data_IF_673020343556
#
_entry.id   IF_673020343556
#
_cell.length_a   1.000
_cell.length_b   1.000
_cell.length_c   1.000
_cell.angle_alpha   90.00
_cell.angle_beta   90.00
_cell.angle_gamma   90.00
#
_symmetry.space_group_name_H-M   'P 1'
#
loop_
_entity.id
_entity.type
_entity.pdbx_description
1 polymer ?
#
# COMPACT_ATOMS: atom_id res chain seq x y z
N UNK A 1 -22.13 21.80 -16.23
CA UNK A 1 -21.55 21.80 -15.33
C UNK A 1 -20.08 20.74 -14.83
N UNK A 2 -19.67 20.57 -14.39
CA UNK A 2 -18.76 19.66 -13.63
C UNK A 2 -18.63 19.97 -12.59
N UNK A 3 -19.70 19.50 -11.54
CA UNK A 3 -19.58 19.75 -10.16
C UNK A 3 -18.07 19.08 -9.47
N UNK A 4 -17.57 19.82 -8.72
CA UNK A 4 -16.07 19.28 -8.74
C UNK A 4 -16.22 18.25 -7.34
N UNK A 5 -16.47 16.66 -7.61
CA UNK A 5 -16.38 16.07 -6.72
C UNK A 5 -15.37 15.57 -5.74
N UNK A 6 -14.51 16.60 -5.60
CA UNK A 6 -13.14 16.79 -4.64
C UNK A 6 -14.07 17.65 -3.41
N UNK A 7 -15.00 18.04 -3.14
CA UNK A 7 -16.20 18.17 -1.51
C UNK A 7 -16.15 16.84 -1.80
N UNK A 8 -15.50 15.88 -0.47
CA UNK A 8 -15.39 14.51 -0.36
C UNK A 8 -16.89 14.14 0.52
N UNK A 9 -17.75 14.25 -0.02
CA UNK A 9 -19.51 13.42 -0.24
C UNK A 9 -19.83 14.79 1.25
N UNK A 10 -20.60 15.57 1.00
CA UNK A 10 -21.72 16.59 1.72
C UNK A 10 -22.56 15.68 2.65
N UNK A 11 -22.59 15.86 4.25
CA UNK A 11 -23.61 15.55 4.98
C UNK A 11 -24.47 14.98 4.23
N UNK A 12 -25.17 15.85 3.76
CA UNK A 12 -26.47 15.59 2.99
C UNK A 12 -26.70 14.44 2.24
N UNK A 13 -25.32 14.38 1.48
CA UNK A 13 -25.72 13.28 0.53
C UNK A 13 -25.00 11.62 1.29
N UNK A 14 -24.97 12.11 2.70
CA UNK A 14 -24.61 10.38 3.80
C UNK A 14 -25.95 10.38 4.31
N UNK A 15 -26.89 11.73 4.35
CA UNK A 15 -28.04 11.50 5.32
C UNK A 15 -29.17 10.96 3.84
N UNK A 16 -28.86 11.33 2.52
CA UNK A 16 -29.82 10.24 1.54
C UNK A 16 -29.44 9.05 1.58
N UNK A 17 -28.30 8.61 1.58
CA UNK A 17 -27.50 7.20 1.40
C UNK A 17 -27.93 6.70 2.22
N UNK A 18 -28.28 7.27 3.21
CA UNK A 18 -28.58 6.24 5.09
C UNK A 18 -30.32 5.89 4.69
N UNK A 19 -31.29 6.70 4.22
CA UNK A 19 -32.39 7.16 3.75
C UNK A 19 -32.67 6.01 3.03
N UNK A 20 -31.88 6.01 1.84
CA UNK A 20 -32.08 4.73 0.87
C UNK A 20 -31.51 3.24 1.55
N UNK A 21 -30.94 3.18 2.25
CA UNK A 21 -30.50 1.95 3.23
C UNK A 21 -31.43 1.31 4.06
N UNK A 22 -32.07 2.19 4.91
CA UNK A 22 -33.42 2.13 5.35
C UNK A 22 -34.28 1.41 4.66
N UNK A 23 -34.31 1.98 3.57
CA UNK A 23 -35.46 1.11 2.79
C UNK A 23 -35.05 0.12 2.21
N UNK A 24 -33.45 -0.46 2.76
CA UNK A 24 -33.05 -1.94 1.92
C UNK A 24 -32.31 -1.89 0.69
N UNK A 25 -32.30 -0.64 -0.19
CA UNK A 25 -31.39 -0.24 -1.22
C UNK A 25 -29.92 -1.07 -0.76
N UNK A 26 -29.32 -1.31 -1.88
CA UNK A 26 -28.21 -1.26 -2.00
C UNK A 26 -27.39 -0.57 -2.61
N UNK A 27 -25.91 -0.82 -2.58
CA UNK A 27 -24.97 0.29 -2.81
C UNK A 27 -25.16 1.16 -4.29
N UNK A 28 -25.24 -0.06 -5.05
CA UNK A 28 -25.34 -0.03 -6.58
C UNK A 28 -26.54 1.16 -6.99
N UNK A 29 -27.56 0.53 -6.35
CA UNK A 29 -28.81 1.15 -6.58
C UNK A 29 -29.07 3.02 -6.37
N UNK A 30 -28.27 2.81 -4.76
CA UNK A 30 -28.32 3.82 -3.91
C UNK A 30 -27.12 4.92 -4.48
N UNK A 31 -26.20 4.91 -5.11
CA UNK A 31 -25.57 5.12 -6.24
C UNK A 31 -25.77 5.97 -7.67
N UNK A 32 -26.68 5.17 -8.26
CA UNK A 32 -27.55 5.62 -9.25
C UNK A 32 -28.12 6.89 -8.85
N UNK A 33 -28.77 6.73 -8.09
CA UNK A 33 -30.04 7.77 -7.38
C UNK A 33 -29.54 8.88 -6.83
N UNK A 34 -28.50 8.94 -6.57
CA UNK A 34 -27.56 10.17 -6.10
C UNK A 34 -26.88 10.13 -7.19
N UNK A 35 -26.19 9.90 -7.87
CA UNK A 35 -26.20 10.68 -9.23
C UNK A 35 -24.01 10.39 -8.62
N UNK A 36 -23.55 9.24 -7.82
CA UNK A 36 -22.21 9.31 -6.56
C UNK A 36 -21.49 7.82 -7.10
N UNK A 37 -20.21 8.32 -7.07
CA UNK A 37 -19.12 7.43 -7.39
C UNK A 37 -19.68 5.84 -6.55
N UNK A 38 -19.91 4.58 -7.82
CA UNK A 38 -20.27 3.70 -6.70
C UNK A 38 -19.93 3.23 -5.85
N UNK A 39 -18.06 3.19 -5.64
CA UNK A 39 -17.11 2.75 -4.49
C UNK A 39 -17.60 3.52 -3.01
N UNK A 40 -17.86 4.90 -3.56
CA UNK A 40 -17.35 5.84 -2.08
C UNK A 40 -18.96 5.13 -1.32
N UNK A 41 -20.43 5.12 -1.90
CA UNK A 41 -21.61 4.58 -1.92
C UNK A 41 -21.28 3.17 -0.93
N UNK A 42 -20.57 2.35 -2.20
CA UNK A 42 -20.17 1.45 -1.53
C UNK A 42 -19.50 1.33 0.21
N UNK A 43 -18.73 1.56 0.14
CA UNK A 43 -17.89 2.20 1.65
C UNK A 43 -18.56 2.48 2.68
N UNK A 44 -19.66 3.41 2.47
CA UNK A 44 -20.86 3.93 2.78
C UNK A 44 -21.56 2.57 3.65
N UNK A 45 -22.31 2.08 2.67
CA UNK A 45 -22.93 0.87 2.97
C UNK A 45 -22.19 -0.20 4.13
N UNK A 46 -20.73 -0.55 4.20
CA UNK A 46 -20.40 -1.19 4.65
C UNK A 46 -19.81 -0.73 6.16
N UNK A 47 -19.97 0.78 6.48
CA UNK A 47 -19.80 1.47 7.65
C UNK A 47 -20.85 1.76 8.10
N UNK A 48 -22.03 1.85 7.64
CA UNK A 48 -23.50 1.63 7.77
C UNK A 48 -24.03 0.54 8.66
N UNK A 49 -23.52 -0.43 7.60
CA UNK A 49 -23.87 -1.71 8.59
C UNK A 49 -22.90 -2.27 9.54
N UNK A 50 -21.49 -1.66 9.62
CA UNK A 50 -20.71 -2.30 10.87
C UNK A 50 -21.19 -1.48 12.10
N UNK A 51 -21.55 0.29 11.83
CA UNK A 51 -21.23 1.19 12.97
C UNK A 51 -22.65 2.00 12.54
N UNK A 52 -23.51 1.96 12.26
CA UNK A 52 -25.00 2.62 11.76
C UNK A 52 -24.77 3.90 11.11
N UNK A 53 -25.95 4.83 11.41
CA UNK A 53 -26.07 5.93 10.45
C UNK A 53 -25.29 7.09 11.69
N UNK A 54 -24.84 6.81 12.45
CA UNK A 54 -24.43 8.28 13.53
C UNK A 54 -22.69 8.32 13.16
N UNK A 55 -22.18 7.19 12.91
CA UNK A 55 -20.31 7.28 12.52
C UNK A 55 -20.52 7.55 11.15
N UNK A 56 -21.32 6.80 10.22
CA UNK A 56 -21.33 7.30 9.10
C UNK A 56 -21.58 9.10 8.84
N UNK A 57 -22.26 9.77 9.46
CA UNK A 57 -22.22 11.50 9.35
C UNK A 57 -21.38 12.05 10.20
N UNK A 58 -20.81 11.69 11.31
CA UNK A 58 -19.73 12.14 11.91
C UNK A 58 -18.26 11.90 10.84
N UNK A 59 -18.02 11.25 10.08
CA UNK A 59 -16.77 10.88 9.13
C UNK A 59 -16.80 12.48 8.18
N UNK A 60 -15.04 12.60 8.88
CA UNK A 60 -14.63 14.10 8.30
C UNK A 60 -13.52 13.48 7.12
N UNK A 61 -13.45 12.15 6.76
CA UNK A 61 -12.81 11.89 5.49
C UNK A 61 -11.21 11.76 6.08
N UNK A 62 -11.13 11.60 7.24
CA UNK A 62 -9.72 11.64 7.84
C UNK A 62 -9.12 10.38 9.06
N UNK A 63 -9.25 9.29 7.90
CA UNK A 63 -8.52 8.11 9.21
C UNK A 63 -7.27 7.83 9.86
N UNK A 64 -7.91 8.08 10.56
CA UNK A 64 -5.55 7.61 11.36
C UNK A 64 -5.34 6.24 10.68
N UNK A 65 -4.07 5.94 11.06
CA UNK A 65 -3.32 5.03 10.71
C UNK A 65 -3.57 3.65 11.66
N UNK A 66 -4.02 2.42 11.39
CA UNK A 66 -4.41 1.39 12.24
C UNK A 66 -3.13 1.05 12.70
N UNK A 67 -3.02 0.63 14.10
CA UNK A 67 -1.78 -0.26 14.83
C UNK A 67 -1.81 -1.50 13.77
N UNK A 68 -0.41 -2.00 14.18
CA UNK A 68 -0.14 -3.27 14.24
C UNK A 68 -0.99 -4.39 14.94
N UNK A 69 -1.61 -3.59 16.28
CA UNK A 69 -2.62 -4.79 17.32
C UNK A 69 -3.25 -4.85 16.35
N UNK A 70 -4.33 -3.81 16.19
CA UNK A 70 -5.40 -3.73 15.81
C UNK A 70 -6.07 -4.66 14.86
N UNK A 71 -4.55 -4.42 13.71
CA UNK A 71 -4.67 -5.34 12.36
C UNK A 71 -4.55 -6.80 13.23
N UNK A 72 -3.69 -7.28 13.91
CA UNK A 72 -3.73 -9.02 14.36
C UNK A 72 -4.98 -8.68 14.67
N UNK A 73 -5.51 -8.62 15.91
CA UNK A 73 -6.96 -8.29 16.24
C UNK A 73 -8.08 -8.51 15.90
N UNK A 74 -7.97 -7.91 14.79
CA UNK A 74 -9.11 -7.90 13.86
C UNK A 74 -9.23 -9.14 12.72
N UNK A 75 -7.89 -9.57 12.13
CA UNK A 75 -7.52 -10.67 10.85
C UNK A 75 -7.97 -12.32 11.99
N UNK A 76 -7.14 -11.99 13.43
CA UNK A 76 -7.56 -13.48 14.53
C UNK A 76 -9.26 -13.39 14.50
N UNK A 77 -9.42 -12.70 14.46
CA UNK A 77 -11.54 -12.50 15.30
C UNK A 77 -11.80 -13.12 14.23
N UNK A 78 -11.81 -12.76 12.68
CA UNK A 78 -12.76 -13.15 11.63
C UNK A 78 -11.95 -14.40 11.32
N UNK A 79 -10.51 -14.69 11.46
CA UNK A 79 -10.08 -16.14 10.48
C UNK A 79 -10.26 -17.34 11.77
N UNK A 80 -9.69 -17.31 12.86
CA UNK A 80 -9.67 -17.97 14.30
C UNK A 80 -11.06 -17.99 14.96
N UNK A 81 -11.87 -16.32 15.11
CA UNK A 81 -12.66 -16.48 15.79
C UNK A 81 -13.62 -16.79 15.13
N UNK A 82 -14.02 -16.76 14.01
CA UNK A 82 -14.87 -17.20 13.20
C UNK A 82 -16.10 -15.55 12.38
N UNK A 83 -15.58 -14.42 13.26
CA UNK A 83 -16.09 -13.34 13.28
C UNK A 83 -16.56 -13.03 11.67
N UNK A 84 -17.84 -12.26 11.48
CA UNK A 84 -17.89 -11.91 9.90
C UNK A 84 -16.91 -10.44 10.16
N UNK A 85 -16.37 -9.92 8.76
CA UNK A 85 -15.82 -9.14 8.64
C UNK A 85 -16.20 -7.39 8.93
N UNK A 86 -17.77 -7.45 9.09
CA UNK A 86 -18.65 -6.44 9.37
C UNK A 86 -18.60 -6.15 10.95
N UNK A 87 -18.50 -7.54 11.74
CA UNK A 87 -18.59 -7.51 12.90
C UNK A 87 -16.84 -7.07 13.79
N UNK A 88 -16.29 -7.25 12.83
CA UNK A 88 -14.94 -7.12 13.24
C UNK A 88 -14.66 -5.55 12.89
N UNK A 89 -14.95 -5.16 11.74
CA UNK A 89 -14.92 -4.17 11.29
C UNK A 89 -15.69 -2.89 12.63
N UNK A 90 -16.91 -3.33 13.38
CA UNK A 90 -17.43 -2.76 14.31
C UNK A 90 -16.85 -2.88 15.59
N UNK A 91 -16.10 -4.44 16.26
CA UNK A 91 -15.23 -4.55 17.51
C UNK A 91 -13.48 -4.13 17.40
N UNK A 92 -13.09 -3.32 15.96
CA UNK A 92 -11.75 -3.17 16.28
C UNK A 92 -11.75 -1.40 15.29
N UNK A 93 -13.05 -1.05 14.77
CA UNK A 93 -12.89 0.21 14.32
C UNK A 93 -12.00 0.27 13.39
N UNK A 94 -12.36 -0.50 12.13
CA UNK A 94 -12.10 -0.82 10.87
C UNK A 94 -12.89 -0.14 9.79
N UNK A 95 -12.98 1.01 9.59
CA UNK A 95 -13.13 1.79 8.65
C UNK A 95 -13.39 1.51 7.22
N UNK A 96 -13.01 0.55 7.15
CA UNK A 96 -12.66 -0.33 5.37
C UNK A 96 -12.71 -1.40 5.29
N UNK A 97 -13.45 -2.18 4.48
CA UNK A 97 -13.21 -3.48 4.33
C UNK A 97 -12.16 -3.94 3.69
N UNK A 98 -11.47 -3.79 2.70
CA UNK A 98 -10.69 -3.23 1.86
C UNK A 98 -9.53 -4.27 2.53
N UNK A 99 -8.62 -2.93 3.46
CA UNK A 99 -7.54 -3.55 4.20
C UNK A 99 -7.87 -4.71 4.98
N UNK A 100 -9.13 -4.76 5.48
CA UNK A 100 -9.27 -6.06 6.60
C UNK A 100 -9.26 -7.79 5.86
N UNK A 101 -9.79 -7.13 4.16
CA UNK A 101 -9.62 -8.48 3.74
C UNK A 101 -8.50 -8.85 3.39
N UNK A 102 -7.52 -8.02 3.24
CA UNK A 102 -6.05 -8.02 2.92
C UNK A 102 -5.17 -9.13 4.03
N UNK A 103 -5.47 -8.36 5.22
CA UNK A 103 -5.41 -8.98 6.25
C UNK A 103 -5.62 -9.97 6.78
N UNK A 104 -6.82 -10.74 6.60
CA UNK A 104 -7.13 -11.93 7.28
C UNK A 104 -6.18 -12.40 5.70
N UNK A 105 -6.22 -12.33 4.50
CA UNK A 105 -5.70 -13.20 3.29
C UNK A 105 -4.28 -13.15 4.17
N UNK A 106 -3.49 -12.22 4.72
CA UNK A 106 -2.01 -12.41 5.29
C UNK A 106 -1.93 -13.09 6.62
N UNK A 107 -2.92 -12.77 7.23
CA UNK A 107 -2.79 -13.63 8.33
C UNK A 107 -2.82 -15.57 8.30
N UNK A 108 -3.85 -15.75 7.21
CA UNK A 108 -4.08 -17.05 6.84
C UNK A 108 -2.87 -18.21 6.34
N UNK A 109 -2.08 -16.98 5.71
CA UNK A 109 -0.59 -17.38 5.10
C UNK A 109 0.16 -17.69 6.06
N UNK A 110 0.38 -16.45 7.20
CA UNK A 110 1.41 -16.68 8.02
C UNK A 110 1.35 -15.95 9.50
N UNK A 111 0.15 -16.10 10.35
CA UNK A 111 -0.26 -15.65 11.16
C UNK A 111 -0.04 -13.92 11.19
N UNK A 112 -0.06 -14.00 12.86
CA UNK A 112 0.04 -12.28 13.35
C UNK A 112 2.19 -11.78 12.20
N UNK A 113 2.55 -12.37 12.41
CA UNK A 113 4.17 -11.89 12.02
C UNK A 113 3.80 -11.36 10.44
N UNK A 114 3.08 -11.99 9.71
CA UNK A 114 2.77 -11.64 8.00
C UNK A 114 2.17 -10.60 7.72
N UNK A 115 1.27 -9.87 9.46
CA UNK A 115 0.66 -8.34 9.31
C UNK A 115 2.00 -7.75 9.52
N UNK A 116 3.22 -7.65 9.92
CA UNK A 116 4.28 -7.11 10.59
C UNK A 116 4.44 -5.96 9.38
N UNK A 117 4.63 -4.28 10.02
CA UNK A 117 5.36 -3.58 8.92
C UNK A 117 6.64 -4.03 8.18
N UNK A 118 6.59 -4.36 6.77
CA UNK A 118 7.89 -5.11 6.25
C UNK A 118 8.99 -3.66 6.18
N UNK A 119 10.20 -4.05 6.51
CA UNK A 119 11.04 -2.92 6.33
C UNK A 119 10.62 -2.62 5.16
N UNK A 120 11.30 -1.63 5.01
CA UNK A 120 11.44 -0.03 3.88
C UNK A 120 12.69 -0.65 2.83
N UNK A 121 12.16 -1.35 2.03
CA UNK A 121 12.56 -2.06 0.98
C UNK A 121 13.51 -1.19 0.53
N UNK A 122 14.75 -1.29 -0.34
CA UNK A 122 15.08 -0.24 -1.27
C UNK A 122 14.22 0.15 -2.37
N UNK A 123 14.01 1.21 -3.24
CA UNK A 123 12.73 1.99 -3.50
C UNK A 123 12.91 0.65 -4.99
N UNK A 124 11.65 0.28 -5.70
CA UNK A 124 11.67 -0.23 -6.98
C UNK A 124 11.76 0.42 -7.97
N UNK A 125 13.43 0.11 -8.61
CA UNK A 125 13.83 0.54 -9.50
C UNK A 125 15.44 1.23 -9.46
N UNK A 126 15.74 1.08 -8.41
CA UNK A 126 17.51 0.94 -7.63
C UNK A 126 18.16 -0.28 -8.52
N UNK A 127 17.91 -0.81 -9.49
CA UNK A 127 18.72 -1.54 -10.32
C UNK A 127 20.01 -0.48 -10.85
N UNK A 128 21.27 -0.91 -10.00
CA UNK A 128 22.38 -0.09 -10.95
C UNK A 128 21.93 -0.84 -12.88
N UNK A 129 22.09 0.46 -13.24
CA UNK A 129 22.19 0.18 -14.58
C UNK A 129 23.45 -0.66 -14.94
N UNK A 130 23.18 -1.87 -16.08
CA UNK A 130 23.72 -2.58 -16.39
C UNK A 130 25.32 -2.20 -16.73
N UNK A 131 26.50 -1.74 -16.93
CA UNK A 131 27.62 -1.41 -17.34
C UNK A 131 27.16 -1.42 -18.85
N UNK A 132 27.57 -0.42 -19.72
CA UNK A 132 27.52 -0.11 -21.36
C UNK A 132 28.39 -0.88 -21.18
N UNK A 133 28.76 -1.72 -22.75
CA UNK A 133 30.15 -1.44 -23.14
C UNK A 133 31.26 -1.09 -23.27
N UNK A 134 30.71 0.63 -23.42
CA UNK A 134 32.10 1.62 -23.34
C UNK A 134 33.06 1.53 -22.10
N UNK A 135 31.69 1.43 -20.68
CA UNK A 135 31.99 1.64 -19.48
C UNK A 135 33.19 0.34 -19.13
N UNK A 136 32.82 -0.93 -19.77
CA UNK A 136 33.56 -1.78 -19.63
C UNK A 136 35.10 -1.94 -20.45
N UNK A 137 35.17 -1.15 -21.22
CA UNK A 137 36.19 -1.12 -22.08
C UNK A 137 36.84 -0.11 -21.66
N UNK A 138 36.69 0.86 -20.89
CA UNK A 138 37.46 1.91 -20.23
C UNK A 138 37.80 1.40 -18.96
N UNK A 139 37.34 0.24 -18.33
CA UNK A 139 38.05 0.03 -16.85
C UNK A 139 38.74 -0.80 -17.54
N UNK A 140 38.65 -1.75 -18.56
CA UNK A 140 39.80 -2.65 -19.38
C UNK A 140 40.59 -1.84 -19.43
N UNK A 141 40.89 -0.66 -20.44
CA UNK A 141 41.81 0.20 -20.71
C UNK A 141 42.74 0.65 -19.52
N UNK A 142 42.21 1.30 -18.76
CA UNK A 142 42.51 1.63 -17.51
C UNK A 142 43.86 0.56 -16.43
N UNK A 143 43.07 -0.78 -16.55
CA UNK A 143 43.45 -1.63 -15.88
C UNK A 143 45.01 -2.01 -17.08
N UNK A 144 44.58 -2.19 -18.23
CA UNK A 144 45.96 -2.27 -19.40
C UNK A 144 47.10 -1.41 -19.17
N UNK A 145 46.80 -0.08 -18.83
CA UNK A 145 47.56 0.88 -19.08
C UNK A 145 48.15 1.03 -17.55
N UNK A 146 47.30 0.82 -16.67
CA UNK A 146 47.95 0.36 -14.96
C UNK A 146 48.89 -0.88 -14.94
N UNK A 147 49.13 -1.49 -16.17
CA UNK A 147 49.68 -2.81 -15.89
C UNK A 147 51.08 -2.79 -16.73
N UNK A 148 50.86 -1.92 -18.14
CA UNK A 148 51.76 -0.94 -19.10
C UNK A 148 53.07 -0.39 -18.24
N UNK A 149 52.21 0.81 -17.57
CA UNK A 149 53.42 1.63 -16.70
C UNK A 149 53.29 0.51 -15.55
N UNK A 150 53.36 -0.43 -15.07
CA UNK A 150 53.96 -1.39 -14.24
C UNK A 150 55.31 -1.97 -14.62
N UNK A 151 54.74 -2.21 -15.80
CA UNK A 151 55.77 -3.22 -16.65
C UNK A 151 56.93 -2.54 -17.13
N UNK A 152 56.87 -1.38 -17.43
CA UNK A 152 57.65 -0.08 -17.88
C UNK A 152 58.27 0.55 -16.80
N UNK A 153 58.06 0.60 -15.60
CA UNK A 153 58.58 0.94 -14.41
C UNK A 153 59.47 -0.53 -13.72
N UNK A 154 59.25 -2.06 -13.92
CA UNK A 154 59.89 -2.56 -14.04
C UNK A 154 60.90 -2.95 -15.06
N UNK A 155 60.96 -2.77 -16.05
CA UNK A 155 62.18 -3.12 -17.33
C UNK A 155 62.98 -1.64 -16.73
N UNK A 156 62.83 -0.62 -16.46
CA UNK A 156 63.71 0.30 -16.67
C UNK A 156 64.35 0.56 -14.85
N UNK A 157 63.41 -0.72 -14.16
CA UNK A 157 64.93 -1.14 -13.11
C UNK A 157 65.70 -2.17 -13.24
N UNK A 158 65.84 -3.02 -14.28
CA UNK A 158 66.23 -4.11 -14.67
C UNK A 158 67.59 -3.26 -16.14
N UNK A 159 66.95 -2.20 -16.61
CA UNK A 159 67.99 -1.76 -17.59
C UNK A 159 68.79 -0.87 -16.64
N UNK A 160 68.60 -0.49 -15.51
CA UNK A 160 69.37 0.51 -14.19
C UNK A 160 70.16 -0.22 -13.58
N UNK A 161 69.96 -1.70 -13.65
CA UNK A 161 70.58 -2.66 -12.23
C UNK A 161 71.65 -3.48 -13.43
N UNK A 162 71.79 -3.35 -14.71
CA UNK A 162 72.62 -3.99 -15.38
C UNK A 162 73.02 -5.17 -15.37
N UNK A 163 72.01 -5.99 -15.73
CA UNK A 163 72.07 -7.62 -16.73
C UNK A 163 71.66 -6.92 -17.77
#
# INVERSE_FOLDING_TARGET
MRVDLRVKHDIEARKAAIGLFELGHGYKSAAIALSLPVEAVRRWQEIYRAFGSEVLLRMDGKQGRYTYEQKVAAASAVVDGGMTKTEAMAAFGIMSMSPLKKWCALYRRGGAEALRPRPKGRPKGSKARPRTREEELEERCRRLEAEVAYLKKLRALVERDGL
#
